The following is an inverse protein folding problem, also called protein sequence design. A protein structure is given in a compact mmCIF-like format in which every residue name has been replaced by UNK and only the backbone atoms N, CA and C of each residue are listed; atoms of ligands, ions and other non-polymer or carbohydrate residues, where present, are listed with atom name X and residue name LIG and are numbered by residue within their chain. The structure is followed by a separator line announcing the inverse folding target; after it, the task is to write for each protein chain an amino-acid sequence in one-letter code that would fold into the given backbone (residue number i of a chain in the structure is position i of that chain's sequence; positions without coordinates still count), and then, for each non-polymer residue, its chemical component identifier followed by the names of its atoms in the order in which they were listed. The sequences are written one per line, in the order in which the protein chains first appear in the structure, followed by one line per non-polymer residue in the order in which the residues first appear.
data_IF_749565813456
#
_entry.id   IF_749565813456
#
_cell.length_a   1.000
_cell.length_b   1.000
_cell.length_c   1.000
_cell.angle_alpha   90.00
_cell.angle_beta   90.00
_cell.angle_gamma   90.00
#
_symmetry.space_group_name_H-M   'P 1'
#
loop_
_entity.id
_entity.type
_entity.pdbx_description
1 polymer ?
#
# COMPACT_ATOMS: atom_id res chain seq x y z
N UNK A 1 12.47 -20.18 -7.33
CA UNK A 1 13.11 -18.99 -7.13
C UNK A 1 13.29 -19.32 -5.75
N UNK A 2 14.53 -18.36 -5.41
CA UNK A 2 15.33 -18.28 -4.14
C UNK A 2 14.83 -17.13 -3.60
N UNK A 3 14.75 -16.86 -2.15
CA UNK A 3 14.03 -16.36 -1.42
C UNK A 3 14.45 -15.09 -1.51
N UNK A 4 15.49 -14.71 -1.69
CA UNK A 4 16.68 -13.88 -2.31
C UNK A 4 15.69 -13.29 -3.36
N UNK A 5 15.76 -13.72 -4.07
CA UNK A 5 15.28 -13.00 -5.52
C UNK A 5 13.63 -11.86 -4.59
N UNK A 6 12.78 -12.37 -4.20
CA UNK A 6 11.58 -11.96 -3.59
C UNK A 6 11.86 -10.78 -2.27
N UNK A 7 13.43 -11.35 -1.84
CA UNK A 7 13.26 -9.81 -0.66
C UNK A 7 14.13 -8.66 -1.40
N UNK A 8 14.63 -8.98 -2.57
CA UNK A 8 15.66 -7.88 -3.46
C UNK A 8 14.42 -7.21 -3.90
N UNK A 9 13.06 -7.44 -4.85
CA UNK A 9 12.20 -7.36 -5.32
C UNK A 9 11.13 -6.31 -4.55
N UNK A 10 10.88 -6.70 -2.69
CA UNK A 10 10.38 -6.16 -2.17
C UNK A 10 11.01 -4.87 -1.86
N UNK A 11 12.29 -5.06 -1.46
CA UNK A 11 13.38 -3.57 -0.92
C UNK A 11 13.65 -3.03 -2.27
N UNK A 12 13.45 -3.17 -3.56
CA UNK A 12 13.52 -2.01 -4.60
C UNK A 12 12.20 -1.89 -4.54
N UNK A 13 11.22 -2.29 -4.64
CA UNK A 13 9.47 -1.65 -4.83
C UNK A 13 9.55 -1.22 -3.88
N UNK A 14 9.76 -1.35 -2.72
CA UNK A 14 9.61 0.06 -1.34
C UNK A 14 10.57 0.78 -1.76
N UNK A 15 11.29 1.29 -1.98
CA UNK A 15 12.23 2.16 -2.21
C UNK A 15 12.13 3.48 -3.61
N UNK A 16 11.70 2.53 -4.24
CA UNK A 16 10.83 3.22 -5.25
C UNK A 16 9.75 3.98 -5.15
N UNK A 17 8.78 3.16 -4.21
CA UNK A 17 7.60 3.90 -4.13
C UNK A 17 7.98 4.72 -3.11
N UNK A 18 8.72 4.83 -1.98
CA UNK A 18 8.81 5.97 -1.11
C UNK A 18 9.04 7.37 -2.06
N UNK A 19 10.18 7.35 -3.15
CA UNK A 19 10.39 8.15 -4.21
C UNK A 19 9.21 8.52 -4.96
N UNK A 20 8.53 8.07 -5.41
CA UNK A 20 7.46 8.64 -5.98
C UNK A 20 6.47 9.09 -5.10
N UNK A 21 5.62 8.45 -4.20
CA UNK A 21 5.22 9.68 -3.12
C UNK A 21 5.84 10.65 -2.63
N UNK A 22 7.69 10.60 -2.92
CA UNK A 22 7.84 11.94 -2.54
C UNK A 22 8.15 12.01 -0.58
N UNK A 23 8.36 10.65 -0.34
CA UNK A 23 8.15 10.72 1.49
C UNK A 23 7.26 11.37 2.19
N UNK A 24 5.79 11.70 1.38
CA UNK A 24 4.68 12.57 2.11
C UNK A 24 4.45 12.07 3.17
N UNK A 25 3.72 12.48 4.18
CA UNK A 25 2.77 12.25 4.96
C UNK A 25 0.92 12.53 4.45
N UNK A 26 0.51 11.61 4.56
CA UNK A 26 -0.20 10.27 4.95
C UNK A 26 0.52 9.10 3.73
N UNK A 27 1.09 9.15 2.63
CA UNK A 27 0.50 8.20 1.51
C UNK A 27 1.83 7.54 1.65
N UNK A 28 3.17 8.19 2.84
CA UNK A 28 4.61 6.62 2.74
C UNK A 28 3.94 5.60 3.17
N UNK A 29 2.80 5.91 4.54
CA UNK A 29 2.41 5.07 5.32
C UNK A 29 1.48 4.33 4.70
N UNK A 30 0.36 4.42 3.93
CA UNK A 30 -0.40 3.88 3.51
C UNK A 30 0.03 3.01 2.22
N UNK A 31 0.81 3.69 1.41
CA UNK A 31 1.86 2.78 0.79
C UNK A 31 2.86 1.42 0.93
N UNK A 32 3.37 2.01 1.67
CA UNK A 32 4.55 0.88 2.84
C UNK A 32 3.19 -0.03 3.30
N UNK A 33 2.01 -0.02 3.65
CA UNK A 33 1.14 -0.98 4.49
C UNK A 33 0.51 -1.63 3.27
N UNK A 34 -0.01 -0.73 1.74
CA UNK A 34 -0.32 -1.80 0.97
C UNK A 34 0.79 -2.86 0.35
N UNK A 35 1.88 -2.41 0.40
CA UNK A 35 2.65 -3.18 -0.64
C UNK A 35 3.05 -4.05 0.44
N UNK A 36 3.50 -4.29 1.74
CA UNK A 36 3.52 -5.59 3.14
C UNK A 36 2.27 -6.15 2.75
N UNK A 37 1.24 -6.07 2.43
CA UNK A 37 0.00 -6.27 2.89
C UNK A 37 0.01 -7.77 1.61
N UNK A 38 0.02 -6.81 0.39
CA UNK A 38 0.63 -7.90 -1.07
C UNK A 38 1.37 -8.89 -1.15
N UNK A 39 2.78 -8.58 -0.47
CA UNK A 39 3.94 -9.60 -0.40
C UNK A 39 3.23 -10.06 1.08
N UNK A 40 2.55 -10.36 2.15
CA UNK A 40 2.34 -11.47 2.80
C UNK A 40 1.07 -12.13 2.74
N UNK A 41 0.20 -11.25 1.81
CA UNK A 41 -0.89 -11.88 1.34
C UNK A 41 -0.76 -13.32 0.45
N UNK A 42 0.35 -13.01 -0.61
CA UNK A 42 0.74 -13.75 -1.75
C UNK A 42 1.97 -14.75 -1.39
N UNK A 43 1.81 -15.29 -0.08
CA UNK A 43 2.98 -16.85 -0.35
C UNK A 43 2.63 -17.59 -1.13
N UNK A 44 1.58 -17.46 -2.17
CA UNK A 44 0.93 -18.83 -2.93
C UNK A 44 0.92 -18.18 -4.12
N UNK A 45 1.09 -16.92 -4.32
CA UNK A 45 0.77 -16.64 -5.72
C UNK A 45 2.33 -16.55 -6.26
N UNK A 46 2.41 -17.08 -7.62
CA UNK A 46 3.47 -17.25 -8.31
C UNK A 46 4.05 -15.73 -8.26
N UNK A 47 5.23 -15.45 -8.03
CA UNK A 47 6.09 -14.41 -8.18
C UNK A 47 6.64 -13.93 -9.75
N UNK A 48 5.65 -12.52 -9.72
CA UNK A 48 5.64 -12.34 -11.32
C UNK A 48 6.99 -11.22 -11.32
N UNK A 49 8.07 -11.46 -12.07
CA UNK A 49 8.86 -10.80 -12.31
C UNK A 49 8.44 -9.77 -13.09
N UNK A 50 7.78 -9.74 -14.69
CA UNK A 50 7.86 -8.58 -15.12
C UNK A 50 6.34 -8.08 -14.71
N UNK A 51 5.74 -8.37 -13.97
CA UNK A 51 4.54 -7.51 -12.94
C UNK A 51 5.98 -6.52 -11.70
N UNK A 52 6.64 -6.98 -11.42
CA UNK A 52 7.17 -6.24 -10.84
C UNK A 52 8.00 -5.00 -11.44
N UNK A 53 8.56 -5.44 -12.26
CA UNK A 53 8.88 -4.54 -13.34
C UNK A 53 8.35 -3.51 -13.87
N UNK A 54 6.98 -3.81 -14.37
CA UNK A 54 6.11 -2.82 -14.83
C UNK A 54 6.60 -1.93 -13.75
N UNK A 55 5.46 -2.62 -12.69
CA UNK A 55 5.54 -1.32 -10.97
C UNK A 55 6.68 -0.33 -10.70
N UNK A 56 7.54 -0.91 -11.14
CA UNK A 56 9.00 -0.09 -10.79
C UNK A 56 8.97 0.98 -11.43
N UNK A 57 8.62 0.43 -12.80
CA UNK A 57 8.89 1.77 -14.34
C UNK A 57 7.50 2.65 -14.08
N UNK A 58 6.49 2.13 -13.93
CA UNK A 58 5.04 3.04 -13.49
C UNK A 58 5.92 3.82 -12.13
N UNK A 59 6.22 3.58 -10.76
CA UNK A 59 6.27 4.01 -9.64
C UNK A 59 8.04 5.00 -9.97
N UNK A 60 8.82 4.73 -11.15
CA UNK A 60 9.73 6.26 -11.42
C UNK A 60 9.00 6.52 -12.04
N UNK A 61 8.38 6.64 -12.94
CA UNK A 61 7.59 7.75 -13.89
C UNK A 61 6.11 8.75 -13.08
N UNK A 62 5.95 8.04 -12.10
CA UNK A 62 5.34 8.88 -10.92
C UNK A 62 6.13 9.62 -10.20
N UNK A 63 7.59 9.42 -10.17
CA UNK A 63 8.42 9.82 -8.89
C UNK A 63 9.29 11.28 -9.97
N UNK A 64 9.43 11.00 -11.10
CA UNK A 64 9.98 11.85 -12.10
C UNK A 64 9.24 13.13 -12.12
N UNK A 65 7.83 13.65 -12.80
CA UNK A 65 6.84 14.37 -13.13
C UNK A 65 6.04 14.20 -12.39
N UNK A 66 4.85 15.49 -12.03
CA UNK A 66 3.90 14.98 -11.70
C UNK A 66 2.51 14.83 -12.85
N UNK A 67 3.00 14.06 -13.61
CA UNK A 67 2.12 13.40 -14.64
C UNK A 67 0.74 12.65 -14.26
N UNK A 68 0.94 11.88 -15.36
CA UNK A 68 -0.74 10.74 -15.07
C UNK A 68 -0.48 9.31 -13.78
N UNK A 69 0.94 8.88 -14.40
CA UNK A 69 1.26 7.96 -12.86
C UNK A 69 1.26 8.50 -11.81
N UNK A 70 1.82 9.99 -11.44
CA UNK A 70 1.90 10.29 -10.18
C UNK A 70 0.56 10.75 -9.72
N UNK A 71 -0.40 11.20 -10.74
CA UNK A 71 -2.10 11.52 -10.08
C UNK A 71 -3.04 10.13 -9.79
N UNK A 72 -2.53 8.91 -10.63
CA UNK A 72 -2.75 7.97 -10.48
C UNK A 72 -2.99 7.65 -9.17
N UNK A 73 -1.37 6.97 -8.74
CA UNK A 73 -0.80 6.72 -7.36
C UNK A 73 -1.29 7.83 -6.04
N UNK A 74 -1.20 8.94 -6.48
CA UNK A 74 -2.21 9.85 -5.70
C UNK A 74 -3.60 9.16 -5.15
N UNK A 75 -4.67 9.22 -6.50
CA UNK A 75 -5.22 9.14 -6.25
C UNK A 75 -5.83 7.52 -5.36
N UNK A 76 -5.15 6.56 -5.95
CA UNK A 76 -4.89 5.04 -5.39
C UNK A 76 -4.86 5.39 -3.88
N UNK A 77 -3.90 5.83 -3.31
CA UNK A 77 -2.99 6.42 -2.24
C UNK A 77 -4.32 6.72 -1.09
N UNK A 78 -5.27 7.88 -1.60
CA UNK A 78 -5.86 8.67 -0.84
C UNK A 78 -7.53 7.71 -1.11
N UNK A 79 -7.78 7.05 -2.10
CA UNK A 79 -8.92 6.41 -1.68
C UNK A 79 -8.82 5.25 -0.81
N UNK A 80 -7.46 4.18 -1.03
CA UNK A 80 -6.72 3.37 -0.12
C UNK A 80 -6.99 4.20 1.39
N UNK A 81 -6.48 4.95 1.80
CA UNK A 81 -6.95 5.47 3.36
C UNK A 81 -7.46 5.83 3.54
N UNK A 82 -8.39 6.20 3.23
CA UNK A 82 -10.19 6.86 2.75
C UNK A 82 -10.80 5.40 3.17
N UNK A 83 -10.75 3.55 2.54
CA UNK A 83 -11.04 3.09 3.10
C UNK A 83 -10.66 2.31 4.38
N UNK A 84 -9.55 2.54 4.68
CA UNK A 84 -8.93 1.93 5.95
C UNK A 84 -9.46 2.87 7.06
N UNK A 85 -9.64 4.41 6.72
CA UNK A 85 -10.22 4.99 7.98
C UNK A 85 -11.90 4.46 8.18
N UNK A 86 -12.66 4.40 7.33
CA UNK A 86 -13.96 4.10 6.99
C UNK A 86 -14.24 2.47 7.89
N UNK A 87 -12.93 1.54 7.35
CA UNK A 87 -13.11 0.32 8.59
C UNK A 87 -12.67 0.41 9.63
N UNK A 88 -11.82 0.94 10.08
CA UNK A 88 -11.55 1.19 11.54
C UNK A 88 -12.22 1.98 12.09
N UNK A 89 -13.07 3.06 11.61
CA UNK A 89 -14.11 3.78 12.36
C UNK A 89 -15.17 3.03 12.30
N UNK A 90 -15.65 1.63 11.45
CA UNK A 90 -16.43 0.73 12.24
C UNK A 90 -16.19 0.17 13.15
N UNK A 91 -15.14 -0.28 13.26
CA UNK A 91 -14.55 -1.13 14.43
C UNK A 91 -14.99 -0.47 16.01
N UNK A 92 -14.76 0.69 15.88
CA UNK A 92 -14.24 1.90 17.26
C UNK A 92 -16.33 2.04 17.42
N UNK A 93 -16.98 1.96 16.62
CA UNK A 93 -18.59 1.83 16.54
C UNK A 93 -19.05 0.39 16.80
N UNK A 94 -18.86 -0.35 16.78
CA UNK A 94 -18.93 -1.88 17.42
C UNK A 94 -18.62 -2.01 18.41
N UNK A 95 -17.16 -1.48 19.32
CA UNK A 95 -17.15 -1.18 20.49
C UNK A 95 -17.60 -0.64 20.95
N UNK A 96 -18.29 0.75 21.13
CA UNK A 96 -19.25 1.70 21.65
C UNK A 96 -20.71 1.05 22.14
N UNK A 97 -21.25 0.00 20.58
CA UNK A 97 -22.61 -0.31 20.91
C UNK A 97 -22.47 -1.15 21.86
N UNK A 98 -21.29 -2.64 21.70
CA UNK A 98 -21.13 -3.31 23.22
C UNK A 98 -21.08 -3.04 24.34
N UNK A 99 -20.18 -2.03 24.52
CA UNK A 99 -19.84 -1.40 25.76
C UNK A 99 -21.45 -0.99 26.31
N UNK A 100 -22.31 -0.28 25.32
CA UNK A 100 -23.57 0.11 25.84
C UNK A 100 -24.91 -1.12 25.85
N UNK A 101 -24.48 -2.03 25.29
CA UNK A 101 -25.57 -3.36 25.50
C UNK A 101 -25.02 -4.40 26.43
N UNK A 102 -24.07 -4.02 27.35
CA UNK A 102 -23.43 -4.46 28.75
C UNK A 102 -24.12 -3.98 29.74
N UNK A 103 -24.63 -2.77 29.68
CA UNK A 103 -24.71 -1.84 31.22
C UNK A 103 -26.59 -1.37 31.38
N UNK A 104 -26.83 -2.29 30.16
CA UNK A 104 -28.63 -2.64 30.72
C UNK A 104 -29.17 -4.42 30.43
#
# INVERSE_FOLDING_TARGET
MSTTDIIHAYRTLYRTLLHAVQFSSPARYVARDQLRKAFRASPAAPFNHEGIKRTIWFLKAAAREKGLEHKVLKNLLRVQSERAQIEGGRWKKVLVLNAKNKRG
#
